data_IF_120038863716
#
_entry.id   IF_120038863716
#
_cell.length_a   1.000
_cell.length_b   1.000
_cell.length_c   1.000
_cell.angle_alpha   90.00
_cell.angle_beta   90.00
_cell.angle_gamma   90.00
#
_symmetry.space_group_name_H-M   'P 1'
#
loop_
_entity.id
_entity.type
_entity.pdbx_description
1 polymer ?
#
# COMPACT_ATOMS: atom_id res chain seq x y z
N UNK A 1 4.49 13.72 -14.75
CA UNK A 1 3.19 14.64 -14.96
C UNK A 1 3.20 15.01 -13.73
N UNK A 2 2.80 14.62 -12.55
CA UNK A 2 2.17 14.91 -11.26
C UNK A 2 3.32 15.73 -10.78
N UNK A 3 4.93 15.48 -10.57
CA UNK A 3 6.39 15.99 -10.23
C UNK A 3 6.60 17.37 -11.02
N UNK A 4 6.00 17.34 -12.27
CA UNK A 4 5.77 18.48 -13.31
C UNK A 4 5.26 19.46 -12.99
N UNK A 5 3.89 18.74 -12.71
CA UNK A 5 2.68 20.18 -11.80
C UNK A 5 3.30 20.67 -10.53
N UNK A 6 3.96 19.93 -9.83
CA UNK A 6 4.08 20.36 -8.57
C UNK A 6 5.26 21.30 -8.62
N UNK A 7 6.00 20.74 -9.49
CA UNK A 7 7.53 21.82 -10.19
C UNK A 7 6.83 23.19 -10.60
N UNK A 8 5.68 23.31 -11.65
CA UNK A 8 4.86 24.59 -12.07
C UNK A 8 4.51 25.27 -10.97
N UNK A 9 3.97 24.50 -9.89
CA UNK A 9 3.09 25.39 -8.96
C UNK A 9 4.71 25.85 -8.05
N UNK A 10 5.68 25.82 -7.78
CA UNK A 10 6.60 26.68 -7.02
C UNK A 10 6.81 25.45 -6.41
N UNK A 11 7.24 24.57 -6.62
CA UNK A 11 7.47 23.13 -6.19
C UNK A 11 6.21 22.55 -4.53
N UNK A 12 5.47 23.28 -4.65
CA UNK A 12 4.19 23.24 -4.04
C UNK A 12 3.41 21.77 -4.23
N UNK A 13 3.11 20.92 -3.75
CA UNK A 13 2.02 19.75 -4.47
C UNK A 13 0.72 20.55 -4.63
N UNK A 14 0.28 20.08 -5.82
CA UNK A 14 -0.73 20.64 -7.15
C UNK A 14 -1.80 20.15 -6.56
N UNK A 15 -1.78 18.54 -6.20
CA UNK A 15 -2.96 18.04 -5.63
C UNK A 15 -3.13 17.82 -4.48
N UNK A 16 -3.92 18.15 -3.63
CA UNK A 16 -3.80 18.22 -2.26
C UNK A 16 -3.89 16.40 -2.23
N UNK A 17 -4.87 16.06 -2.67
CA UNK A 17 -5.29 14.13 -2.52
C UNK A 17 -4.42 13.32 -3.43
N UNK A 18 -3.34 12.37 -2.97
CA UNK A 18 -3.58 11.41 -4.04
C UNK A 18 -4.17 9.95 -3.47
N UNK A 19 -5.03 9.18 -4.20
CA UNK A 19 -5.57 7.94 -3.57
C UNK A 19 -5.33 7.01 -4.55
N UNK A 20 -4.47 5.92 -3.59
CA UNK A 20 -3.92 4.60 -4.54
C UNK A 20 -5.01 3.15 -4.06
N UNK A 21 -6.24 3.24 -4.95
CA UNK A 21 -6.72 2.10 -5.24
C UNK A 21 -6.67 0.68 -5.91
N UNK A 22 -5.98 -0.06 -5.09
CA UNK A 22 -5.78 -0.24 -3.95
C UNK A 22 -4.26 -0.96 -4.06
N UNK A 23 -3.55 -0.98 -2.58
CA UNK A 23 -2.22 -1.02 -2.16
C UNK A 23 -1.92 -2.83 -2.69
N UNK A 24 -2.89 -3.34 -2.06
CA UNK A 24 -3.17 -4.92 -2.72
C UNK A 24 -2.40 -5.52 -3.48
N UNK A 25 -3.13 -4.49 -4.77
CA UNK A 25 -2.11 -4.50 -5.86
C UNK A 25 -0.88 -3.98 -6.30
N UNK A 26 -0.77 -2.46 -5.66
CA UNK A 26 0.36 -2.13 -5.30
C UNK A 26 1.54 -3.34 -5.27
N UNK A 27 1.34 -3.77 -4.43
CA UNK A 27 2.14 -5.41 -3.74
C UNK A 27 2.38 -6.09 -5.49
N UNK A 28 1.78 -6.85 -5.96
CA UNK A 28 1.73 -7.63 -7.09
C UNK A 28 2.88 -6.47 -7.83
N UNK A 29 2.80 -5.05 -8.22
CA UNK A 29 3.36 -4.17 -8.66
C UNK A 29 5.07 -4.42 -8.57
N UNK A 30 4.65 -4.23 -7.09
CA UNK A 30 6.22 -4.55 -5.89
C UNK A 30 7.04 -5.20 -6.72
N UNK A 31 6.92 -7.20 -7.04
CA UNK A 31 7.31 -8.12 -7.73
C UNK A 31 8.39 -7.76 -8.88
N UNK A 32 7.96 -6.52 -9.41
CA UNK A 32 8.86 -6.29 -10.39
C UNK A 32 10.18 -4.94 -10.19
N UNK A 33 9.59 -4.06 -9.31
CA UNK A 33 10.68 -3.54 -8.86
C UNK A 33 11.63 -3.89 -7.50
N UNK A 34 10.65 -5.04 -6.50
CA UNK A 34 11.75 -5.99 -6.08
C UNK A 34 12.99 -6.86 -6.49
N UNK A 35 12.37 -7.49 -8.07
CA UNK A 35 13.45 -7.82 -8.92
C UNK A 35 14.45 -7.06 -8.97
N UNK A 36 14.44 -5.78 -9.67
CA UNK A 36 15.63 -4.46 -9.85
C UNK A 36 16.08 -4.28 -8.34
N UNK A 37 15.69 -4.20 -7.41
CA UNK A 37 15.80 -4.03 -6.10
C UNK A 37 17.26 -5.35 -5.53
N UNK A 38 16.67 -6.72 -5.54
CA UNK A 38 17.42 -7.77 -5.64
C UNK A 38 18.65 -8.08 -7.00
N UNK A 39 18.67 -7.46 -7.96
CA UNK A 39 19.39 -7.34 -9.25
C UNK A 39 20.74 -6.58 -8.73
N UNK A 40 20.55 -5.49 -7.76
CA UNK A 40 21.75 -4.19 -7.33
C UNK A 40 22.74 -5.15 -6.18
N UNK A 41 22.51 -6.04 -5.76
CA UNK A 41 23.17 -6.85 -4.76
C UNK A 41 24.04 -7.98 -5.51
N UNK A 42 25.13 -7.75 -5.23
CA UNK A 42 26.37 -9.17 -5.28
C UNK A 42 25.15 -10.41 -5.88
N UNK A 43 24.82 -11.07 -4.86
CA UNK A 43 24.20 -12.37 -5.23
C UNK A 43 23.13 -11.95 -6.17
N UNK A 44 22.14 -10.94 -6.29
CA UNK A 44 21.10 -10.81 -7.16
C UNK A 44 21.43 -10.47 -8.45
N UNK A 45 23.14 -10.51 -8.50
CA UNK A 45 23.16 -9.36 -10.32
C UNK A 45 22.61 -10.25 -11.42
N UNK A 46 22.52 -11.69 -11.32
CA UNK A 46 21.96 -12.82 -12.53
C UNK A 46 20.34 -13.38 -12.59
N UNK A 47 19.70 -12.67 -10.99
CA UNK A 47 18.10 -13.01 -10.94
C UNK A 47 17.43 -12.75 -12.20
N UNK A 48 16.45 -13.50 -12.58
CA UNK A 48 15.72 -13.18 -13.21
C UNK A 48 15.67 -12.83 -14.65
N UNK A 49 16.63 -13.06 -15.20
CA UNK A 49 17.44 -13.13 -16.77
C UNK A 49 17.06 -14.53 -17.47
N UNK A 50 16.60 -14.54 -18.31
CA UNK A 50 15.99 -16.17 -19.19
C UNK A 50 17.86 -16.53 -19.81
N UNK A 51 17.57 -17.83 -19.55
CA UNK A 51 18.68 -18.72 -19.44
C UNK A 51 18.49 -19.77 -20.96
N UNK A 52 19.94 -20.24 -21.44
CA UNK A 52 19.66 -21.11 -22.36
C UNK A 52 19.80 -22.24 -21.47
N UNK A 53 19.90 -23.64 -22.33
CA UNK A 53 19.81 -25.05 -21.88
C UNK A 53 20.75 -25.33 -21.03
N UNK A 54 22.44 -24.55 -21.14
CA UNK A 54 23.56 -24.44 -20.53
C UNK A 54 23.43 -23.54 -18.93
N UNK A 55 22.56 -22.62 -19.51
CA UNK A 55 22.65 -21.92 -17.97
C UNK A 55 23.60 -20.56 -18.35
N UNK A 56 24.12 -20.33 -19.42
CA UNK A 56 24.06 -19.17 -19.98
C UNK A 56 22.92 -17.97 -20.29
N UNK A 57 23.29 -16.80 -19.67
CA UNK A 57 22.22 -15.42 -20.09
C UNK A 57 21.83 -15.51 -21.26
N UNK A 58 20.39 -15.00 -21.63
CA UNK A 58 19.93 -15.19 -23.10
C UNK A 58 20.23 -13.45 -22.95
N UNK A 59 20.37 -13.22 -24.89
CA UNK A 59 20.52 -11.72 -24.92
C UNK A 59 19.81 -11.28 -26.11
N UNK A 60 18.94 -10.16 -26.25
CA UNK A 60 18.75 -9.43 -27.37
C UNK A 60 19.36 -9.48 -28.46
N UNK A 61 18.75 -8.78 -29.57
CA UNK A 61 19.70 -7.87 -30.59
C UNK A 61 20.51 -7.00 -30.67
N UNK A 62 20.18 -6.23 -29.43
CA UNK A 62 20.77 -4.78 -28.79
C UNK A 62 22.14 -5.70 -28.34
N UNK A 63 22.43 -6.83 -27.72
CA UNK A 63 23.31 -7.33 -26.64
C UNK A 63 22.61 -6.99 -25.11
N UNK A 64 21.47 -6.49 -24.58
CA UNK A 64 21.17 -6.49 -23.66
C UNK A 64 20.22 -7.98 -23.01
N UNK A 65 20.07 -8.07 -21.70
CA UNK A 65 20.18 -9.54 -21.23
C UNK A 65 18.60 -9.44 -21.41
N UNK A 66 17.71 -10.41 -21.55
CA UNK A 66 16.33 -11.05 -21.92
C UNK A 66 16.17 -10.77 -20.29
N UNK A 67 14.81 -10.37 -19.94
CA UNK A 67 14.34 -10.54 -18.54
C UNK A 67 13.46 -11.81 -18.69
N UNK A 68 13.15 -12.42 -17.64
CA UNK A 68 12.05 -13.46 -17.65
C UNK A 68 10.74 -13.04 -16.96
N UNK A 69 9.50 -13.41 -17.51
CA UNK A 69 8.46 -12.86 -16.97
C UNK A 69 8.05 -13.46 -15.82
N UNK A 70 8.40 -14.88 -15.52
CA UNK A 70 8.26 -15.43 -14.43
C UNK A 70 8.82 -15.18 -13.16
N UNK A 71 10.01 -14.61 -13.66
CA UNK A 71 10.85 -14.37 -12.21
C UNK A 71 10.14 -13.69 -11.31
N UNK A 72 10.28 -14.39 -9.85
CA UNK A 72 9.34 -13.82 -9.07
C UNK A 72 10.68 -14.00 -7.71
N UNK A 73 10.69 -13.00 -6.89
CA UNK A 73 12.03 -12.87 -5.92
C UNK A 73 11.40 -13.59 -4.76
N UNK A 74 9.73 -13.56 -4.88
CA UNK A 74 9.28 -14.42 -3.44
C UNK A 74 9.44 -16.01 -3.45
N UNK A 75 10.22 -16.85 -4.63
CA UNK A 75 10.62 -17.87 -4.68
C UNK A 75 12.28 -18.32 -4.32
N UNK A 76 12.62 -16.75 -4.02
CA UNK A 76 13.74 -16.86 -3.16
C UNK A 76 13.87 -17.91 -2.15
N UNK A 77 15.29 -18.57 -1.61
CA UNK A 77 15.40 -19.63 -0.53
C UNK A 77 15.34 -18.55 0.20
N UNK A 78 14.64 -19.43 2.05
CA UNK A 78 14.86 -18.79 3.35
C UNK A 78 14.06 -17.82 3.23
N UNK A 79 13.33 -17.33 2.45
CA UNK A 79 11.82 -15.86 2.57
C UNK A 79 12.80 -14.74 2.15
N UNK A 80 14.25 -14.45 1.52
CA UNK A 80 15.04 -13.44 1.25
C UNK A 80 13.88 -12.66 0.24
N UNK A 81 13.65 -13.10 -0.23
CA UNK A 81 12.78 -12.44 -1.44
C UNK A 81 11.72 -11.45 -0.65
N UNK A 82 11.20 -11.76 0.37
CA UNK A 82 9.97 -10.61 1.14
C UNK A 82 11.27 -9.37 1.68
N UNK A 83 12.33 -9.35 2.16
CA UNK A 83 13.07 -8.57 2.33
C UNK A 83 13.13 -7.15 1.66
N UNK A 84 12.86 -7.54 -0.17
CA UNK A 84 12.79 -6.87 -1.19
C UNK A 84 11.91 -6.63 -1.77
N UNK A 85 10.84 -7.07 -1.22
CA UNK A 85 9.46 -7.19 -1.69
C UNK A 85 8.87 -6.27 -0.66
N UNK A 86 8.66 -6.26 0.57
CA UNK A 86 8.81 -4.72 1.57
C UNK A 86 9.76 -3.94 1.34
N UNK A 87 11.07 -3.53 0.72
CA UNK A 87 11.36 -2.39 0.39
C UNK A 87 11.35 -1.76 -0.66
N UNK A 88 10.53 -2.74 -1.88
CA UNK A 88 9.94 -2.13 -3.06
C UNK A 88 8.65 -1.52 -2.64
N UNK A 89 7.66 -2.04 -2.09
CA UNK A 89 6.49 -1.23 -1.93
C UNK A 89 7.10 0.00 -0.88
N UNK A 90 7.72 -0.23 0.49
CA UNK A 90 8.06 0.82 0.92
C UNK A 90 8.70 2.10 -0.06
N UNK A 91 10.14 1.43 -0.95
CA UNK A 91 10.36 3.13 -1.46
C UNK A 91 9.02 3.24 -2.88
N UNK A 92 7.91 2.76 -2.94
CA UNK A 92 6.90 3.01 -3.93
C UNK A 92 5.95 4.05 -3.31
N UNK A 93 5.35 4.05 -1.99
CA UNK A 93 5.08 4.87 -1.29
C UNK A 93 5.55 5.98 -1.10
N UNK A 94 6.80 6.00 -0.62
CA UNK A 94 7.92 6.84 -0.31
C UNK A 94 8.02 7.71 -1.38
N UNK A 95 7.29 7.57 -3.07
CA UNK A 95 7.79 8.25 -3.80
C UNK A 95 6.46 8.88 -4.40
N UNK A 96 5.54 8.35 -3.61
CA UNK A 96 3.98 9.22 -3.88
C UNK A 96 3.91 10.57 -2.91
N UNK A 97 4.43 9.91 -1.77
CA UNK A 97 4.20 11.06 -0.15
C UNK A 97 4.74 12.47 -0.64
N UNK A 98 5.87 13.05 -1.61
CA UNK A 98 6.09 14.22 -1.72
C UNK A 98 5.17 14.95 -2.95
N UNK A 99 4.36 14.11 -3.32
CA UNK A 99 4.03 14.62 -4.70
C UNK A 99 2.16 15.01 -4.30
N UNK A 100 2.00 15.29 -2.77
CA UNK A 100 0.63 15.58 -2.60
C UNK A 100 0.60 15.69 -1.01
N UNK A 101 -0.38 16.55 -0.81
CA UNK A 101 -0.62 17.28 1.05
C UNK A 101 -0.80 16.01 2.02
N UNK A 102 -1.37 14.60 1.08
CA UNK A 102 -2.20 13.79 1.86
C UNK A 102 -2.32 12.47 1.23
N UNK A 103 -1.93 11.38 1.51
CA UNK A 103 -1.58 10.38 0.48
C UNK A 103 -2.81 9.68 1.40
N UNK A 104 -3.51 8.83 0.65
CA UNK A 104 -4.73 7.81 1.22
C UNK A 104 -4.20 6.37 0.09
N UNK A 105 -4.01 5.18 1.07
CA UNK A 105 -4.21 3.70 0.63
C UNK A 105 -5.24 3.26 0.72
N UNK A 106 -6.17 3.08 -0.07
CA UNK A 106 -7.10 1.56 0.40
C UNK A 106 -6.44 0.61 -0.25
N UNK A 107 -6.69 0.10 1.13
CA UNK A 107 -6.50 -1.59 1.49
C UNK A 107 -8.04 -2.62 1.58
N UNK A 108 -7.61 -3.97 1.03
CA UNK A 108 -8.56 -4.85 1.18
C UNK A 108 -8.27 -5.64 2.96
N UNK A 109 -9.08 -6.01 3.75
CA UNK A 109 -9.14 -6.83 5.21
C UNK A 109 -8.88 -7.65 4.99
N UNK A 110 -8.04 -8.70 5.67
CA UNK A 110 -8.29 -10.32 5.92
C UNK A 110 -7.61 -10.30 7.43
N UNK A 111 -8.68 -11.69 7.81
CA UNK A 111 -8.13 -12.35 9.13
C UNK A 111 -6.68 -12.60 9.42
N UNK A 112 -5.82 -12.23 10.57
CA UNK A 112 -4.78 -12.57 11.16
C UNK A 112 -4.90 -13.48 12.42
N UNK A 113 -4.76 -14.43 12.19
CA UNK A 113 -4.65 -15.58 13.54
C UNK A 113 -3.08 -14.64 13.99
N UNK A 114 -2.96 -14.49 15.59
CA UNK A 114 -1.96 -14.04 16.26
C UNK A 114 -2.00 -14.57 17.56
N UNK A 115 -0.84 -15.01 18.01
CA UNK A 115 -0.64 -15.68 19.86
C UNK A 115 -0.45 -15.00 20.43
N UNK A 116 -1.62 -14.53 21.16
CA UNK A 116 -0.99 -13.84 22.70
C UNK A 116 -1.56 -14.82 23.64
N UNK A 117 -0.04 -15.05 24.03
CA UNK A 117 -0.72 -15.29 25.78
C UNK A 117 -1.02 -16.86 25.84
N UNK A 118 -0.84 -17.50 24.60
CA UNK A 118 -0.75 -18.36 24.29
C UNK A 118 -2.35 -19.49 23.87
N UNK A 119 -3.16 -17.96 23.69
CA UNK A 119 -4.76 -18.09 23.04
C UNK A 119 -3.91 -17.42 21.71
N UNK A 120 -4.83 -17.87 20.23
CA UNK A 120 -4.88 -18.02 19.41
C UNK A 120 -6.08 -17.10 19.54
N UNK A 121 -5.66 -15.91 18.18
CA UNK A 121 -6.92 -15.08 18.55
C UNK A 121 -6.87 -14.40 17.03
N UNK A 122 -7.52 -13.72 16.42
CA UNK A 122 -8.02 -13.48 14.76
C UNK A 122 -7.92 -11.98 15.03
N UNK A 123 -7.26 -11.19 14.63
CA UNK A 123 -7.46 -9.60 14.30
C UNK A 123 -7.60 -9.40 12.78
N UNK A 124 -8.33 -8.38 12.84
CA UNK A 124 -8.27 -7.90 10.70
C UNK A 124 -6.97 -6.87 10.97
N UNK A 125 -6.51 -7.25 9.80
CA UNK A 125 -5.31 -6.21 9.38
C UNK A 125 -5.23 -6.52 7.60
N UNK A 126 -4.47 -5.25 7.02
CA UNK A 126 -4.49 -4.98 5.71
C UNK A 126 -3.98 -6.30 5.09
N UNK A 127 -4.61 -6.62 3.82
CA UNK A 127 -4.31 -7.28 3.08
C UNK A 127 -3.14 -7.39 2.33
N UNK A 128 -2.08 -7.38 2.92
CA UNK A 128 -0.94 -7.23 2.34
C UNK A 128 0.20 -8.19 2.92
N UNK A 129 1.22 -8.72 2.15
CA UNK A 129 1.62 -9.52 2.64
C UNK A 129 2.96 -9.80 3.66
N UNK A 130 3.30 -10.54 4.62
CA UNK A 130 4.12 -10.68 5.49
C UNK A 130 3.85 -9.00 6.47
N UNK A 131 5.24 -8.32 7.31
CA UNK A 131 5.25 -7.40 7.86
C UNK A 131 5.07 -6.12 7.36
N UNK A 132 5.26 -5.65 5.99
CA UNK A 132 4.71 -4.84 5.16
C UNK A 132 3.63 -4.40 5.61
N UNK A 133 2.16 -4.89 5.77
CA UNK A 133 0.67 -3.64 6.39
C UNK A 133 1.37 -3.59 7.60
N UNK A 134 2.11 -3.96 8.48
CA UNK A 134 1.85 -3.69 9.55
C UNK A 134 3.10 -2.40 10.02
N UNK A 135 4.05 -2.23 9.11
CA UNK A 135 4.73 -1.24 8.30
C UNK A 135 4.05 -0.36 8.25
N UNK A 136 3.25 -0.16 6.91
CA UNK A 136 2.66 0.76 6.28
C UNK A 136 1.75 1.36 7.63
N UNK A 137 1.20 0.41 8.11
CA UNK A 137 0.20 0.87 8.84
C UNK A 137 0.80 1.81 10.52
N UNK A 138 2.04 1.44 10.78
CA UNK A 138 2.91 2.11 11.74
C UNK A 138 3.17 3.33 11.49
N UNK A 139 3.53 3.89 10.17
CA UNK A 139 3.39 4.98 9.42
C UNK A 139 2.22 5.83 9.27
N UNK A 140 1.32 5.46 9.01
CA UNK A 140 -0.09 5.80 8.47
C UNK A 140 -0.25 7.07 9.82
N UNK A 141 -0.94 8.20 9.83
CA UNK A 141 -1.06 8.70 10.70
C UNK A 141 -2.64 8.68 10.95
N UNK A 142 -3.91 8.08 9.99
CA UNK A 142 -4.97 7.77 10.35
C UNK A 142 -5.23 6.07 9.60
N UNK A 143 -6.18 5.33 10.11
CA UNK A 143 -6.01 4.18 9.70
C UNK A 143 -7.66 3.92 10.14
N UNK A 144 -8.49 4.28 8.87
CA UNK A 144 -9.93 4.21 9.15
C UNK A 144 -10.41 2.71 8.31
N UNK A 145 -11.15 2.05 9.09
CA UNK A 145 -12.21 1.09 8.99
C UNK A 145 -13.16 1.23 8.24
N UNK A 146 -13.47 1.18 7.09
CA UNK A 146 -14.80 1.23 6.16
C UNK A 146 -15.73 -0.06 6.30
N UNK A 147 -16.74 0.33 6.69
CA UNK A 147 -18.13 -0.76 6.63
C UNK A 147 -19.98 0.03 6.08
N UNK A 148 -20.13 -0.70 5.94
CA UNK A 148 -21.47 -0.41 5.25
C UNK A 148 -22.60 -1.07 6.20
N UNK A 149 -23.27 -0.26 6.54
CA UNK A 149 -24.55 -0.93 7.35
C UNK A 149 -26.31 -0.37 6.89
N UNK A 150 -26.49 -1.10 6.22
CA UNK A 150 -27.87 -0.69 5.57
C UNK A 150 -27.27 0.44 4.09
N UNK A 151 -28.00 1.50 4.52
CA UNK A 151 -28.16 2.45 3.28
C UNK A 151 -26.83 3.30 4.22
N UNK A 152 -25.93 2.97 4.92
CA UNK A 152 -24.82 4.18 5.43
C UNK A 152 -23.37 3.80 5.32
N UNK A 153 -22.53 4.34 4.54
CA UNK A 153 -20.80 4.16 4.72
C UNK A 153 -20.59 4.92 6.02
N UNK A 154 -19.76 3.97 6.73
CA UNK A 154 -19.49 4.77 8.12
C UNK A 154 -17.62 4.67 7.97
N UNK A 155 -17.00 5.43 8.31
CA UNK A 155 -15.28 4.83 8.63
C UNK A 155 -15.15 5.63 10.21
N UNK A 156 -14.85 4.54 10.40
CA UNK A 156 -14.35 3.87 12.24
C UNK A 156 -12.34 4.06 12.46
N UNK A 157 -12.36 4.94 13.49
CA UNK A 157 -11.11 5.18 13.43
C UNK A 157 -10.95 4.95 15.00
N UNK A 158 -12.08 4.07 15.66
CA UNK A 158 -11.77 3.51 17.40
C UNK A 158 -11.31 2.52 16.83
N UNK A 159 -10.05 2.42 17.99
CA UNK A 159 -8.87 1.67 18.30
C UNK A 159 -9.29 0.24 18.91
N UNK A 160 -8.88 -0.79 18.86
CA UNK A 160 -9.77 -2.15 19.72
C UNK A 160 -8.45 -2.99 19.56
N UNK A 161 -8.60 -4.26 20.46
CA UNK A 161 -7.11 -5.30 20.54
C UNK A 161 -7.29 -5.99 19.45
N UNK A 162 -8.49 -6.36 18.67
CA UNK A 162 -8.52 -7.04 17.18
C UNK A 162 -8.41 -5.88 16.08
N UNK A 163 -8.02 -5.37 15.99
CA UNK A 163 -8.43 -4.31 14.78
C UNK A 163 -7.07 -3.35 14.37
N UNK A 164 -6.40 -3.79 13.66
CA UNK A 164 -5.67 -2.10 12.96
C UNK A 164 -5.96 -1.04 12.91
N UNK A 165 -6.65 -0.26 13.50
CA UNK A 165 -7.48 0.97 12.97
C UNK A 165 -7.14 2.28 14.11
N UNK A 166 -6.80 3.52 14.10
CA UNK A 166 -6.70 4.39 14.92
C UNK A 166 -6.53 5.46 14.57
N UNK A 167 -6.07 7.10 14.81
CA UNK A 167 -5.48 8.32 14.76
C UNK A 167 -4.92 8.88 15.53
N UNK A 168 -3.81 9.66 14.92
CA UNK A 168 -2.84 10.92 15.57
C UNK A 168 -3.68 11.44 15.80
N UNK A 169 -4.48 12.74 14.50
CA UNK A 169 -5.02 13.39 14.67
C UNK A 169 -6.31 13.55 15.66
N UNK A 170 -6.60 14.74 16.48
CA UNK A 170 -7.37 14.20 17.73
C UNK A 170 -8.13 14.39 17.08
N UNK A 171 -9.13 15.00 15.90
CA UNK A 171 -10.68 14.82 15.26
C UNK A 171 -11.15 13.65 14.91
N UNK A 172 -9.57 12.82 14.64
CA UNK A 172 -10.49 11.57 14.08
C UNK A 172 -10.36 10.65 15.48
N UNK A 173 -9.79 10.85 16.28
CA UNK A 173 -9.24 9.23 17.40
C UNK A 173 -10.61 8.87 18.17
N UNK A 174 -11.12 7.94 18.18
CA UNK A 174 -11.64 7.02 18.46
C UNK A 174 -13.45 7.65 18.44
N UNK A 175 -13.40 7.75 17.08
CA UNK A 175 -14.44 7.89 16.31
C UNK A 175 -14.88 7.67 15.14
N UNK A 176 -16.43 7.57 14.97
CA UNK A 176 -17.31 6.66 13.71
C UNK A 176 -17.74 7.95 13.28
N UNK A 177 -17.22 7.95 11.82
CA UNK A 177 -18.10 8.90 10.86
C UNK A 177 -19.41 8.31 9.67
N UNK A 178 -20.20 9.12 9.62
CA UNK A 178 -20.71 8.42 8.68
C UNK A 178 -20.55 9.40 7.26
N UNK A 179 -19.92 8.68 6.06
CA UNK A 179 -19.43 9.46 5.31
C UNK A 179 -20.32 9.23 3.76
N UNK A 180 -21.08 8.40 3.59
CA UNK A 180 -22.13 8.74 2.73
C UNK A 180 -23.45 7.79 3.24
N UNK A 181 -24.07 7.93 2.51
CA UNK A 181 -25.80 7.86 2.65
C UNK A 181 -26.32 7.25 1.11
N UNK A 182 -26.85 6.39 0.50
CA UNK A 182 -27.86 6.12 -0.25
C UNK A 182 -29.44 6.22 -0.14
N UNK A 183 -30.34 6.92 -0.87
CA UNK A 183 -31.53 7.04 -0.93
C UNK A 183 -31.98 5.85 -1.69
N UNK A 184 -33.30 5.69 -1.58
CA UNK A 184 -34.55 4.04 -2.17
C UNK A 184 -34.28 4.10 -3.44
N UNK A 185 -33.65 5.77 -4.11
CA UNK A 185 -34.12 5.33 -5.62
C UNK A 185 -32.19 5.42 -6.22
N UNK A 186 -31.17 5.04 -5.23
CA UNK A 186 -30.37 4.62 -5.68
C UNK A 186 -28.98 5.82 -5.79
N UNK A 187 -29.74 7.38 -5.63
CA UNK A 187 -28.72 8.40 -5.23
C UNK A 187 -27.75 8.21 -4.02
N UNK A 188 -26.21 8.31 -3.99
CA UNK A 188 -25.30 8.32 -2.82
C UNK A 188 -25.17 9.90 -2.78
N UNK A 189 -25.25 10.18 -1.79
CA UNK A 189 -24.66 11.60 -1.25
C UNK A 189 -23.30 11.60 -0.35
N UNK A 190 -22.29 11.95 -0.45
CA UNK A 190 -21.07 11.60 0.26
C UNK A 190 -20.77 13.32 1.16
N UNK A 191 -20.44 12.39 1.90
CA UNK A 191 -19.80 13.53 2.77
C UNK A 191 -18.18 13.37 3.69
N UNK A 192 -17.45 13.92 3.44
CA UNK A 192 -16.02 13.70 4.44
C UNK A 192 -15.61 15.15 4.95
N UNK A 193 -16.23 16.26 4.83
CA UNK A 193 -15.52 17.34 5.56
C UNK A 193 -15.17 17.09 6.72
N UNK A 194 -16.02 16.19 7.82
CA UNK A 194 -15.31 16.02 9.07
C UNK A 194 -14.05 15.18 9.25
N UNK A 195 -14.04 14.57 8.38
CA UNK A 195 -12.32 13.82 7.83
C UNK A 195 -11.62 14.64 7.77
N UNK A 196 -12.10 15.19 6.73
CA UNK A 196 -11.34 15.95 5.61
C UNK A 196 -11.05 17.56 5.95
N UNK A 197 -10.50 18.03 6.47
CA UNK A 197 -10.69 19.56 6.94
C UNK A 197 -10.30 19.88 6.22
N UNK A 198 -10.95 21.36 5.47
CA UNK A 198 -10.21 22.45 5.04
C UNK A 198 -9.34 23.03 5.41
N UNK A 199 -8.13 22.89 5.71
CA UNK A 199 -6.94 24.15 6.49
C UNK A 199 -7.00 24.77 5.44
N UNK A 200 -7.47 26.10 5.58
CA UNK A 200 -7.61 27.55 5.14
C UNK A 200 -6.16 27.51 5.01
N UNK A 201 -5.91 28.16 3.78
CA UNK A 201 -4.35 28.34 3.50
C UNK A 201 -4.19 29.86 3.88
#
# INVERSE_FOLDING_TARGET
>A
LIAQKNHENGDKPFYRFITIDNASRLEEMAVFYAAVLYRRTQMGANFGYKKDKIGNILKDANGDKIIDPKADVRQLPNGAGYLYMRNAIKEMVNMFRPLCDTLILVCHVKDKQIRKNDEETTEMAVDIAGKTGDIICGEADAIGYISRQANKTLISFVGGDNAIRGSRPLHLREKVFQVAESDDKGNIKVDMSQIILDTEK
#
